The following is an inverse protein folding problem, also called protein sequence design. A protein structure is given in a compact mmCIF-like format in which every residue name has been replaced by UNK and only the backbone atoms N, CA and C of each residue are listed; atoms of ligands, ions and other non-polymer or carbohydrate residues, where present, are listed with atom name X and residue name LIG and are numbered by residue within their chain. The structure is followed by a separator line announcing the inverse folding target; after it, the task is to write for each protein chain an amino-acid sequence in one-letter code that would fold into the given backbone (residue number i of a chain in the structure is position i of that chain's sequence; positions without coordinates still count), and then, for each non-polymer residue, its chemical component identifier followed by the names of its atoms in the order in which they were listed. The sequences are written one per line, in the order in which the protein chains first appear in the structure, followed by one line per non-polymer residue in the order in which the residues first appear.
data_IF_286256020161
#
_entry.id   IF_286256020161
#
_cell.length_a   1.000
_cell.length_b   1.000
_cell.length_c   1.000
_cell.angle_alpha   90.00
_cell.angle_beta   90.00
_cell.angle_gamma   90.00
#
_symmetry.space_group_name_H-M   'P 1'
#
loop_
_entity.id
_entity.type
_entity.pdbx_description
1 polymer ?
#
# COMPACT_ATOMS: atom_id res chain seq x y z
N UNK A 1 21.57 -8.29 -23.97
CA UNK A 1 20.51 -8.98 -23.62
C UNK A 1 20.91 -9.08 -22.01
N UNK A 2 20.68 -8.12 -20.45
CA UNK A 2 21.13 -8.72 -19.60
C UNK A 2 20.27 -10.08 -19.35
N UNK A 3 20.57 -11.28 -19.19
CA UNK A 3 20.34 -12.29 -18.57
C UNK A 3 19.77 -11.70 -17.20
N UNK A 4 18.19 -11.55 -16.94
CA UNK A 4 17.79 -11.39 -15.31
C UNK A 4 18.35 -12.38 -14.40
N UNK A 5 19.15 -12.38 -13.41
CA UNK A 5 19.51 -12.67 -12.30
C UNK A 5 18.78 -13.74 -11.58
N UNK A 6 17.43 -13.64 -11.56
CA UNK A 6 16.42 -13.71 -11.04
C UNK A 6 15.71 -14.99 -11.30
N UNK A 7 15.73 -15.68 -9.96
CA UNK A 7 14.31 -16.74 -10.14
C UNK A 7 13.16 -17.11 -11.00
N UNK A 8 12.61 -17.48 -11.90
CA UNK A 8 11.40 -17.10 -12.78
C UNK A 8 10.23 -16.58 -12.27
N UNK A 9 10.04 -17.24 -11.09
CA UNK A 9 9.22 -17.06 -10.11
C UNK A 9 9.45 -15.69 -9.51
N UNK A 10 10.12 -14.97 -9.38
CA UNK A 10 10.63 -13.89 -8.54
C UNK A 10 10.51 -12.22 -9.43
N UNK A 11 10.77 -12.95 -10.72
CA UNK A 11 10.83 -12.36 -11.78
C UNK A 11 9.40 -12.01 -12.49
N UNK A 12 8.70 -12.79 -12.27
CA UNK A 12 6.96 -12.70 -12.56
C UNK A 12 6.24 -12.13 -11.64
N UNK A 13 6.58 -11.84 -10.20
CA UNK A 13 6.21 -11.43 -8.83
C UNK A 13 6.60 -9.92 -9.13
N UNK A 14 7.79 -9.49 -9.54
CA UNK A 14 7.90 -8.19 -10.08
C UNK A 14 7.54 -7.84 -10.96
N UNK A 15 7.32 -8.35 -12.35
CA UNK A 15 6.17 -8.33 -13.19
C UNK A 15 5.34 -7.63 -13.15
N UNK A 16 4.41 -8.77 -12.34
CA UNK A 16 3.11 -8.24 -11.45
C UNK A 16 3.13 -7.31 -10.42
N UNK A 17 4.48 -6.92 -9.77
CA UNK A 17 3.95 -5.46 -9.08
C UNK A 17 4.03 -4.36 -9.57
N UNK A 18 4.66 -4.16 -10.85
CA UNK A 18 5.31 -3.35 -11.91
C UNK A 18 3.56 -2.76 -12.87
N UNK A 19 3.24 -3.79 -13.05
CA UNK A 19 1.99 -3.79 -13.73
C UNK A 19 0.25 -3.48 -12.44
N UNK A 20 0.46 -3.90 -11.28
CA UNK A 20 0.03 -3.45 -10.33
C UNK A 20 0.23 -1.70 -10.00
N UNK A 21 1.70 -1.18 -9.77
CA UNK A 21 1.70 0.10 -9.49
C UNK A 21 1.38 1.00 -10.62
N UNK A 22 1.64 0.48 -12.15
CA UNK A 22 0.94 0.86 -13.17
C UNK A 22 -0.51 1.34 -13.23
N UNK A 23 -1.26 0.72 -12.39
CA UNK A 23 -3.11 0.54 -12.33
C UNK A 23 -2.87 1.51 -11.45
N UNK A 24 -2.37 1.42 -10.07
CA UNK A 24 -2.44 2.32 -9.29
C UNK A 24 -2.17 3.46 -9.58
N UNK A 25 -0.97 3.57 -10.02
CA UNK A 25 -0.73 5.57 -10.43
C UNK A 25 -2.32 5.97 -11.25
N UNK A 26 -2.91 5.30 -12.05
CA UNK A 26 -3.59 5.97 -13.09
C UNK A 26 -5.36 5.92 -12.16
N UNK A 27 -5.20 5.48 -10.96
CA UNK A 27 -5.96 5.70 -10.08
C UNK A 27 -6.71 7.46 -9.79
N UNK A 28 -8.42 7.51 -9.65
CA UNK A 28 -8.62 8.25 -9.58
C UNK A 28 -8.21 8.78 -7.74
N UNK A 29 -8.05 10.45 -7.27
CA UNK A 29 -7.42 10.80 -6.01
C UNK A 29 -8.38 10.30 -5.12
N UNK A 30 -9.59 10.31 -5.52
CA UNK A 30 -10.48 9.86 -4.56
C UNK A 30 -10.32 8.34 -4.15
N UNK A 31 -10.80 7.48 -5.04
CA UNK A 31 -10.00 6.22 -4.73
C UNK A 31 -9.16 6.01 -4.13
N UNK A 32 -7.53 6.60 -4.23
CA UNK A 32 -5.92 6.63 -3.34
C UNK A 32 -6.81 7.12 -2.03
N UNK A 33 -7.11 8.29 -1.93
CA UNK A 33 -7.29 8.45 -0.30
C UNK A 33 -8.58 7.37 0.06
N UNK A 34 -9.46 6.65 -0.43
CA UNK A 34 -9.98 5.65 0.40
C UNK A 34 -9.71 4.49 0.72
N UNK A 35 -8.63 4.30 -0.12
CA UNK A 35 -7.63 2.78 -0.15
C UNK A 35 -6.79 3.56 1.11
N UNK A 36 -6.21 4.41 1.25
CA UNK A 36 -5.38 5.22 2.42
C UNK A 36 -5.92 4.43 3.64
N UNK A 37 -7.26 5.45 3.94
CA UNK A 37 -8.05 5.36 4.86
C UNK A 37 -8.47 3.79 5.22
N UNK A 38 -8.92 3.36 4.52
CA UNK A 38 -8.87 1.87 4.79
C UNK A 38 -7.66 0.93 5.36
N UNK A 39 -6.39 1.24 4.64
CA UNK A 39 -5.10 1.13 4.93
C UNK A 39 -4.74 1.54 6.49
N UNK A 40 -4.98 2.53 7.02
CA UNK A 40 -4.61 3.29 7.97
C UNK A 40 -5.93 2.29 9.29
N UNK A 41 -7.17 2.50 9.01
CA UNK A 41 -7.73 1.48 10.52
C UNK A 41 -7.34 0.10 10.11
N UNK A 42 -7.03 -0.73 8.98
CA UNK A 42 -6.25 -2.16 9.36
C UNK A 42 -4.95 -1.80 9.87
N UNK A 43 -4.38 -0.95 10.05
CA UNK A 43 -3.31 -1.08 10.18
C UNK A 43 -3.28 -0.43 11.98
N UNK A 44 -4.19 0.09 12.54
CA UNK A 44 -4.21 0.78 14.10
C UNK A 44 -4.31 0.08 14.78
N UNK A 45 -4.87 -1.49 14.57
CA UNK A 45 -4.65 -2.48 15.91
C UNK A 45 -3.65 -2.66 16.15
N UNK A 46 -2.60 -2.82 15.17
CA UNK A 46 -1.24 -3.50 15.35
C UNK A 46 -0.38 -2.17 15.95
N UNK A 47 -0.47 -0.21 15.18
CA UNK A 47 0.38 0.29 15.86
C UNK A 47 0.02 0.39 17.40
N UNK A 48 -1.19 0.39 17.42
CA UNK A 48 -1.92 0.45 19.19
C UNK A 48 -1.10 -0.70 20.03
N UNK A 49 -1.15 -1.97 19.53
CA UNK A 49 -0.15 -2.89 20.68
C UNK A 49 1.12 -2.67 20.57
N UNK A 50 1.68 -1.72 19.44
CA UNK A 50 3.23 -1.77 19.99
C UNK A 50 3.33 -0.25 20.97
N UNK A 51 2.91 0.50 21.08
CA UNK A 51 2.87 1.82 22.39
C UNK A 51 1.87 3.01 21.77
N UNK A 52 2.53 4.24 22.49
CA UNK A 52 1.75 5.63 22.42
C UNK A 52 1.94 5.99 20.72
N UNK A 53 0.87 6.08 20.58
CA UNK A 53 0.90 6.27 18.90
C UNK A 53 0.88 8.22 18.86
N UNK A 54 1.23 9.05 17.98
CA UNK A 54 0.82 10.02 17.45
C UNK A 54 -0.16 10.39 17.45
N UNK A 55 -0.52 11.84 17.50
CA UNK A 55 -1.97 12.27 16.73
C UNK A 55 -1.96 12.08 14.96
N UNK A 56 -0.94 12.43 14.37
CA UNK A 56 -1.43 11.88 12.79
C UNK A 56 -1.33 10.61 12.73
N UNK A 57 -0.84 9.27 13.61
CA UNK A 57 -1.14 7.96 13.42
C UNK A 57 -2.28 6.96 13.60
N UNK A 58 -3.39 7.87 14.32
CA UNK A 58 -4.63 8.00 14.96
C UNK A 58 -5.05 7.84 13.60
N UNK A 59 -6.40 6.99 13.31
CA UNK A 59 -7.66 7.10 11.95
C UNK A 59 -8.12 8.12 11.93
N UNK A 60 -7.64 8.75 10.80
CA UNK A 60 -8.85 10.21 10.42
C UNK A 60 -10.34 9.79 10.25
N UNK A 61 -11.36 10.68 11.43
CA UNK A 61 -12.69 10.38 11.23
C UNK A 61 -13.02 11.11 9.99
N UNK A 62 -12.58 10.71 8.36
CA UNK A 62 -12.85 11.55 7.44
C UNK A 62 -13.69 10.52 6.59
N UNK A 63 -14.45 11.19 5.53
CA UNK A 63 -14.84 10.32 4.42
C UNK A 63 -14.27 10.40 3.16
N UNK A 64 -13.91 9.68 2.27
CA UNK A 64 -12.99 10.09 1.21
C UNK A 64 -13.96 10.93 -0.17
#
# INVERSE_FOLDING_TARGET
MTESTLPPDVERIFAAKIEWHKKQARKPLKEKVADLLAMQRNYYPLLLKNGKLKPWEQPWDIEP
#
